data_IF_093857666805
#
_entry.id   IF_093857666805
#
_cell.length_a   1.000
_cell.length_b   1.000
_cell.length_c   1.000
_cell.angle_alpha   90.00
_cell.angle_beta   90.00
_cell.angle_gamma   90.00
#
_symmetry.space_group_name_H-M   'P 1'
#
loop_
_entity.id
_entity.type
_entity.pdbx_description
1 polymer ?
#
# COMPACT_ATOMS: atom_id res chain seq x y z
N UNK A 1 17.62 -29.43 9.30
CA UNK A 1 17.76 -28.85 7.97
C UNK A 1 17.64 -27.61 7.11
N UNK A 2 18.78 -27.62 6.19
CA UNK A 2 18.72 -26.70 5.48
C UNK A 2 18.12 -26.62 4.50
N UNK A 3 16.52 -26.03 4.27
CA UNK A 3 15.89 -26.63 2.59
C UNK A 3 16.39 -25.59 1.87
N UNK A 4 16.89 -26.40 0.99
CA UNK A 4 17.44 -25.34 -0.13
C UNK A 4 16.36 -24.02 -0.53
N UNK A 5 16.60 -23.26 -1.14
CA UNK A 5 16.00 -22.15 -1.22
C UNK A 5 15.02 -22.08 -2.29
N UNK A 6 13.60 -22.51 -2.49
CA UNK A 6 12.72 -22.65 -4.15
C UNK A 6 12.28 -21.08 -4.33
N UNK A 7 12.83 -21.44 -5.82
CA UNK A 7 13.20 -20.30 -6.79
C UNK A 7 11.77 -20.40 -7.81
N UNK A 8 11.02 -21.26 -7.61
CA UNK A 8 9.64 -21.39 -7.90
C UNK A 8 8.76 -20.68 -7.25
N UNK A 9 8.88 -20.50 -5.66
CA UNK A 9 7.91 -19.81 -4.75
C UNK A 9 8.51 -18.46 -4.86
N UNK A 10 9.99 -18.07 -5.03
CA UNK A 10 10.67 -16.69 -5.30
C UNK A 10 9.37 -16.18 -7.04
N UNK A 11 9.82 -16.46 -7.74
CA UNK A 11 8.91 -16.07 -8.78
C UNK A 11 7.96 -15.60 -9.15
N UNK A 12 7.31 -16.99 -8.66
CA UNK A 12 5.51 -16.47 -8.07
C UNK A 12 5.20 -15.75 -7.16
N UNK A 13 6.09 -14.78 -6.64
CA UNK A 13 6.12 -14.00 -5.50
C UNK A 13 6.19 -12.45 -6.49
N UNK A 14 7.26 -12.76 -7.33
CA UNK A 14 7.71 -11.28 -8.16
C UNK A 14 6.50 -11.18 -8.85
N UNK A 15 6.17 -12.40 -9.79
CA UNK A 15 4.80 -11.78 -10.71
C UNK A 15 3.96 -11.44 -9.86
N UNK A 16 3.84 -11.75 -8.61
CA UNK A 16 2.17 -11.57 -7.58
C UNK A 16 2.69 -9.88 -7.45
N UNK A 17 3.60 -9.57 -6.84
CA UNK A 17 4.45 -8.19 -6.58
C UNK A 17 4.25 -7.52 -7.66
N UNK A 18 4.44 -7.23 -9.00
CA UNK A 18 4.40 -6.91 -9.76
C UNK A 18 3.12 -6.34 -10.51
N UNK A 19 2.39 -7.22 -10.34
CA UNK A 19 0.55 -7.13 -10.99
C UNK A 19 0.19 -6.67 -9.63
N UNK A 20 0.20 -6.93 -8.33
CA UNK A 20 -0.20 -6.19 -7.66
C UNK A 20 0.20 -4.44 -7.38
N UNK A 21 1.31 -4.45 -7.80
CA UNK A 21 1.92 -2.79 -7.88
C UNK A 21 0.94 -2.23 -8.87
N UNK A 22 1.18 -3.04 -10.33
CA UNK A 22 0.15 -2.23 -11.69
C UNK A 22 -1.72 -2.22 -11.44
N UNK A 23 -2.31 -3.12 -10.38
CA UNK A 23 -3.20 -2.65 -10.15
C UNK A 23 -3.42 -1.92 -9.18
N UNK A 24 -2.42 -1.64 -8.13
CA UNK A 24 -2.68 -0.34 -7.16
C UNK A 24 -2.69 0.64 -7.83
N UNK A 25 -1.83 0.91 -8.92
CA UNK A 25 -2.31 2.43 -9.71
C UNK A 25 -3.28 2.52 -10.57
N UNK A 26 -3.70 1.53 -10.99
CA UNK A 26 -5.04 1.48 -11.46
C UNK A 26 -6.56 1.84 -10.19
N UNK A 27 -6.40 1.39 -9.30
CA UNK A 27 -7.15 1.58 -7.99
C UNK A 27 -6.66 2.82 -7.57
N UNK A 28 -5.94 3.68 -7.59
CA UNK A 28 -5.29 4.59 -6.78
C UNK A 28 -5.87 5.98 -8.07
N UNK A 29 -5.88 5.32 -9.51
CA UNK A 29 -6.45 6.09 -10.54
C UNK A 29 -8.18 6.03 -10.76
N UNK A 30 -8.52 5.08 -10.08
CA UNK A 30 -10.44 4.92 -9.95
C UNK A 30 -10.13 6.03 -8.24
N UNK A 31 -9.41 5.70 -7.36
CA UNK A 31 -9.97 6.52 -6.25
C UNK A 31 -9.86 7.76 -5.95
N UNK A 32 -8.94 8.37 -7.44
CA UNK A 32 -8.88 9.66 -7.20
C UNK A 32 -10.31 10.50 -8.01
N UNK A 33 -10.67 9.51 -8.66
CA UNK A 33 -11.88 10.24 -9.56
C UNK A 33 -13.35 9.84 -8.50
N UNK A 34 -13.03 9.03 -7.44
CA UNK A 34 -14.39 9.42 -5.97
C UNK A 34 -13.94 10.67 -5.28
N UNK A 35 -12.15 11.02 -5.01
CA UNK A 35 -12.23 11.75 -4.16
C UNK A 35 -12.67 13.09 -4.03
N UNK A 36 -13.06 13.37 -2.55
CA UNK A 36 -14.10 14.63 -2.54
C UNK A 36 -13.48 15.16 -1.51
N UNK A 37 -12.40 14.90 -0.87
CA UNK A 37 -11.32 15.50 -0.08
C UNK A 37 -9.61 15.67 -0.83
N UNK A 38 -8.69 17.41 -0.98
CA UNK A 38 -8.73 17.44 -1.19
C UNK A 38 -7.29 16.49 -0.88
N UNK A 39 -7.19 16.91 0.50
CA UNK A 39 -5.91 16.06 1.48
C UNK A 39 -5.58 14.11 1.11
N UNK A 40 -6.88 13.78 1.17
CA UNK A 40 -6.90 12.79 0.44
C UNK A 40 -6.58 12.57 -0.75
N UNK A 41 -6.87 13.06 -1.97
CA UNK A 41 -7.19 13.41 -3.10
C UNK A 41 -5.32 13.24 -3.82
N UNK A 42 -4.57 14.20 -2.83
CA UNK A 42 -2.78 14.39 -2.81
C UNK A 42 -2.35 13.44 -2.55
N UNK A 43 -2.78 12.80 -1.43
CA UNK A 43 -2.11 11.16 -0.92
C UNK A 43 -2.27 10.15 -1.91
N UNK A 44 -3.42 10.00 -1.86
CA UNK A 44 -3.41 9.05 -3.68
C UNK A 44 -2.63 9.14 -4.85
N UNK A 45 -2.21 10.40 -4.55
CA UNK A 45 -1.66 11.27 -5.86
C UNK A 45 -0.15 10.54 -6.04
N UNK A 46 0.38 10.65 -4.86
CA UNK A 46 1.89 10.08 -3.90
C UNK A 46 1.85 9.24 -4.35
N UNK A 47 0.85 8.56 -3.66
CA UNK A 47 1.05 6.98 -3.23
C UNK A 47 1.12 6.13 -4.97
N UNK A 48 -0.12 6.86 -5.73
CA UNK A 48 -0.03 6.12 -6.97
C UNK A 48 1.34 6.57 -7.71
N UNK A 49 2.35 7.39 -7.87
CA UNK A 49 3.51 8.06 -8.37
C UNK A 49 4.41 7.26 -7.63
N UNK A 50 4.51 6.67 -6.33
CA UNK A 50 5.54 6.08 -5.74
C UNK A 50 4.83 4.35 -6.46
N UNK A 51 3.86 4.18 -6.51
CA UNK A 51 3.46 2.73 -7.02
C UNK A 51 4.19 2.41 -8.77
N UNK A 52 4.28 3.81 -9.21
CA UNK A 52 4.76 3.66 -10.70
C UNK A 52 6.34 3.70 -10.77
N UNK A 53 6.73 4.70 -10.01
CA UNK A 53 8.28 3.80 -9.67
C UNK A 53 8.78 2.55 -9.30
N UNK A 54 7.84 1.95 -8.30
CA UNK A 54 7.97 0.80 -7.82
C UNK A 54 7.76 -0.46 -9.16
N UNK A 55 7.17 -0.42 -9.56
CA UNK A 55 6.64 -1.01 -11.39
C UNK A 55 7.94 -0.77 -11.85
N UNK A 56 8.65 0.29 -12.38
CA UNK A 56 9.64 0.38 -12.69
C UNK A 56 10.71 -0.47 -12.12
N UNK A 57 10.74 -0.42 -11.06
CA UNK A 57 12.02 -1.16 -10.30
C UNK A 57 11.72 -2.72 -10.44
N UNK A 58 10.71 -3.34 -10.70
CA UNK A 58 10.38 -4.57 -10.49
C UNK A 58 10.33 -4.84 -11.87
N UNK A 59 10.13 -3.90 -12.65
CA UNK A 59 11.01 -4.09 -14.37
C UNK A 59 12.08 -4.64 -14.46
N UNK A 60 13.37 -3.54 -14.00
CA UNK A 60 14.41 -3.51 -13.86
C UNK A 60 14.83 -5.03 -12.91
N UNK A 61 14.20 -5.54 -11.75
CA UNK A 61 14.54 -7.06 -11.62
C UNK A 61 14.16 -8.35 -12.38
N UNK A 62 12.87 -7.99 -13.21
CA UNK A 62 12.81 -8.89 -13.92
C UNK A 62 13.89 -9.26 -15.08
N UNK A 63 14.15 -8.28 -15.42
CA UNK A 63 15.26 -7.89 -16.37
C UNK A 63 16.65 -8.89 -16.40
N UNK A 64 17.01 -7.70 -15.01
CA UNK A 64 18.35 -8.84 -14.32
C UNK A 64 18.24 -9.82 -13.60
N UNK A 65 16.95 -10.62 -13.33
CA UNK A 65 16.94 -12.15 -12.95
C UNK A 65 16.53 -13.41 -14.46
N UNK A 66 16.40 -12.43 -15.76
CA UNK A 66 15.87 -12.96 -16.73
C UNK A 66 14.30 -13.98 -16.74
N UNK A 67 13.77 -12.77 -15.87
CA UNK A 67 12.21 -13.36 -15.91
C UNK A 67 11.48 -12.65 -17.06
N UNK A 68 10.60 -13.35 -17.59
CA UNK A 68 10.00 -12.80 -18.76
C UNK A 68 8.49 -12.11 -17.52
N UNK A 69 8.29 -10.69 -17.86
CA UNK A 69 7.56 -9.79 -17.04
C UNK A 69 6.07 -10.12 -17.79
N UNK A 70 5.77 -10.66 -18.89
CA UNK A 70 4.73 -11.07 -19.33
C UNK A 70 4.42 -12.43 -19.59
N UNK A 71 4.78 -12.98 -18.72
CA UNK A 71 4.38 -14.67 -18.12
C UNK A 71 3.82 -14.52 -16.93
N UNK A 72 2.34 -14.98 -17.95
CA UNK A 72 1.00 -15.26 -16.66
C UNK A 72 0.91 -16.62 -16.01
N UNK A 73 1.41 -16.82 -14.73
CA UNK A 73 0.87 -17.95 -13.65
C UNK A 73 -0.06 -17.82 -12.90
N UNK A 74 -0.60 -18.72 -12.22
CA UNK A 74 -1.87 -19.24 -11.44
C UNK A 74 -1.97 -18.00 -10.42
N UNK A 75 -0.85 -17.58 -9.75
CA UNK A 75 -0.23 -16.61 -8.80
C UNK A 75 -0.72 -15.43 -9.41
N UNK A 76 -0.05 -14.62 -10.09
CA UNK A 76 -0.80 -13.69 -11.43
C UNK A 76 -1.98 -13.29 -11.61
N UNK A 77 -2.46 -14.50 -12.31
CA UNK A 77 -3.91 -14.24 -12.63
C UNK A 77 -4.43 -13.94 -11.47
N UNK A 78 -4.17 -14.78 -10.07
CA UNK A 78 -4.81 -14.53 -9.36
C UNK A 78 -5.16 -13.02 -8.61
N UNK A 79 -3.93 -12.37 -8.68
CA UNK A 79 -3.40 -10.86 -8.19
C UNK A 79 -4.47 -9.65 -8.82
N UNK A 80 -4.40 -10.13 -10.71
CA UNK A 80 -4.90 -9.75 -11.63
C UNK A 80 -6.42 -9.79 -11.47
N UNK A 81 -6.77 -10.85 -10.61
CA UNK A 81 -8.59 -10.79 -10.80
C UNK A 81 -8.65 -10.00 -9.47
N UNK A 82 -8.42 -10.50 -8.22
CA UNK A 82 -8.63 -9.28 -6.92
C UNK A 82 -8.15 -7.61 -7.28
N UNK A 83 -7.39 -7.25 -8.12
CA UNK A 83 -7.03 -6.12 -8.54
C UNK A 83 -8.18 -5.67 -9.35
N UNK A 84 -8.98 -6.29 -10.40
CA UNK A 84 -10.11 -6.07 -11.19
C UNK A 84 -11.51 -6.24 -10.48
N UNK A 85 -11.14 -6.73 -9.66
CA UNK A 85 -12.49 -7.15 -8.58
C UNK A 85 -12.83 -6.01 -7.96
N UNK A 86 -11.85 -5.46 -7.33
CA UNK A 86 -11.47 -3.27 -6.60
C UNK A 86 -11.77 -3.02 -7.31
N UNK A 87 -11.35 -2.79 -8.76
CA UNK A 87 -11.87 -1.52 -9.44
C UNK A 87 -13.44 -1.63 -10.37
N UNK A 88 -13.42 -2.92 -10.24
CA UNK A 88 -15.26 -3.18 -10.13
C UNK A 88 -15.84 -2.18 -9.47
N UNK A 89 -15.56 -2.88 -8.32
CA UNK A 89 -16.66 -2.38 -6.42
C UNK A 89 -16.38 -0.83 -6.66
N UNK A 90 -15.21 -0.43 -7.27
CA UNK A 90 -14.72 1.11 -7.00
C UNK A 90 -16.22 1.59 -8.25
N UNK A 91 -15.63 1.22 -9.18
CA UNK A 91 -17.37 1.76 -10.57
C UNK A 91 -18.88 1.73 -10.02
N UNK A 92 -18.95 0.39 -9.43
CA UNK A 92 -20.06 0.43 -8.71
C UNK A 92 -20.12 1.68 -8.08
N UNK A 93 -19.94 1.80 -6.82
CA UNK A 93 -20.60 2.93 -5.99
C UNK A 93 -20.52 4.27 -6.52
N UNK A 94 -19.28 4.13 -7.58
CA UNK A 94 -19.46 5.75 -8.15
C UNK A 94 -20.38 6.03 -9.61
N UNK A 95 -21.06 4.83 -9.18
CA UNK A 95 -22.51 5.02 -10.47
C UNK A 95 -24.15 5.45 -9.18
N UNK A 96 -23.53 5.82 -7.83
CA UNK A 96 -24.75 6.43 -6.96
C UNK A 96 -24.31 7.64 -7.12
N UNK A 97 -25.27 8.19 -5.89
CA UNK A 97 -25.56 9.62 -6.29
C UNK A 97 -25.05 10.19 -4.93
N UNK A 98 -24.37 9.47 -4.21
CA UNK A 98 -23.57 9.65 -2.82
C UNK A 98 -22.41 9.57 -3.23
N UNK A 99 -21.61 10.86 -3.37
CA UNK A 99 -20.34 10.83 -3.87
C UNK A 99 -19.49 10.91 -2.38
N UNK A 100 -19.41 10.94 -1.06
CA UNK A 100 -19.26 10.38 0.07
C UNK A 100 -19.51 9.35 0.31
N UNK A 101 -20.35 7.98 -0.32
CA UNK A 101 -20.05 6.79 -0.55
C UNK A 101 -19.22 6.14 -1.07
N UNK A 102 -19.18 6.63 -2.00
CA UNK A 102 -18.45 6.56 -3.31
C UNK A 102 -16.62 6.64 -2.75
N UNK A 103 -16.63 7.71 -2.29
CA UNK A 103 -14.76 8.19 -1.91
C UNK A 103 -15.07 6.69 -0.17
N UNK A 104 -15.63 6.67 0.56
CA UNK A 104 -15.37 5.73 1.29
C UNK A 104 -15.07 4.15 0.60
N UNK A 105 -15.62 4.07 -0.27
CA UNK A 105 -15.32 2.26 -1.25
C UNK A 105 -14.17 2.56 -1.13
N UNK A 106 -14.21 3.64 -2.42
CA UNK A 106 -12.53 3.56 -2.72
C UNK A 106 -11.74 3.73 -1.67
N UNK A 107 -11.55 3.95 -0.56
CA UNK A 107 -10.60 4.40 0.85
C UNK A 107 -10.45 2.72 0.86
N UNK A 108 -11.34 1.80 0.75
CA UNK A 108 -11.56 0.36 1.25
C UNK A 108 -10.72 -0.20 0.34
N UNK A 109 -11.03 0.00 -0.61
CA UNK A 109 -10.00 -0.78 -1.82
C UNK A 109 -8.65 -0.07 -1.92
N UNK A 110 -8.45 1.11 -1.71
CA UNK A 110 -7.35 1.34 -1.59
C UNK A 110 -6.54 0.57 -0.54
N UNK A 111 -6.99 0.70 0.74
CA UNK A 111 -6.29 -0.45 1.97
C UNK A 111 -6.33 -2.03 1.92
N UNK A 112 -7.43 -2.16 0.86
CA UNK A 112 -6.85 -3.90 0.65
C UNK A 112 -5.53 -4.03 -0.37
N UNK A 113 -5.13 -3.18 -1.34
CA UNK A 113 -4.76 -3.33 -2.31
C UNK A 113 -3.22 -2.90 -1.52
N UNK A 114 -3.07 -1.94 -0.73
CA UNK A 114 -1.69 -1.65 0.19
C UNK A 114 -1.89 -2.67 1.11
N UNK A 115 -2.69 -3.54 1.74
CA UNK A 115 -2.38 -4.74 2.51
C UNK A 115 -1.34 -5.57 2.02
N UNK A 116 -2.38 -6.12 0.49
CA UNK A 116 -1.37 -7.29 -0.32
C UNK A 116 0.31 -6.75 -0.49
N UNK A 117 0.19 -5.27 -0.67
CA UNK A 117 1.27 -4.93 -1.22
C UNK A 117 2.58 -4.78 -0.54
N UNK A 118 2.17 -4.73 1.04
CA UNK A 118 2.60 -4.22 2.08
C UNK A 118 3.02 -6.02 1.91
N UNK A 119 2.15 -6.94 1.99
CA UNK A 119 2.59 -8.02 2.79
C UNK A 119 3.62 -8.74 1.55
N UNK A 120 3.34 -8.42 -0.05
CA UNK A 120 4.44 -9.00 -0.89
C UNK A 120 5.68 -8.12 -0.92
N UNK A 121 5.89 -7.25 -0.34
CA UNK A 121 6.57 -6.48 -0.03
C UNK A 121 7.80 -7.19 0.69
N UNK A 122 7.39 -7.27 2.71
CA UNK A 122 8.08 -8.06 3.65
C UNK A 122 8.24 -9.24 2.79
N UNK A 123 7.73 -10.08 2.61
CA UNK A 123 8.09 -11.38 2.04
C UNK A 123 9.70 -11.21 1.35
N UNK A 124 9.38 -10.41 0.46
CA UNK A 124 10.76 -10.09 -0.41
C UNK A 124 11.78 -9.01 0.28
N UNK A 125 11.65 -8.79 1.25
CA UNK A 125 12.48 -8.12 1.88
C UNK A 125 13.22 -8.86 2.77
N UNK A 126 12.32 -10.52 3.34
CA UNK A 126 12.73 -11.58 4.17
C UNK A 126 13.24 -12.89 3.34
N UNK A 127 12.80 -12.68 1.58
CA UNK A 127 13.86 -13.60 0.74
C UNK A 127 15.19 -12.86 0.82
N UNK A 128 15.16 -11.83 0.23
CA UNK A 128 16.50 -10.91 0.18
C UNK A 128 17.43 -10.87 1.00
N UNK A 129 17.10 -10.96 2.69
CA UNK A 129 17.82 -11.53 3.48
C UNK A 129 18.42 -12.67 3.55
N UNK A 130 17.49 -13.66 3.58
CA UNK A 130 18.07 -15.39 3.35
C UNK A 130 18.30 -16.14 1.94
N UNK A 131 18.36 -15.44 0.98
CA UNK A 131 18.93 -15.86 -0.20
C UNK A 131 20.73 -15.33 -0.26
N UNK A 132 21.36 -16.51 -1.27
CA UNK A 132 22.76 -16.03 -1.20
C UNK A 132 22.80 -15.57 -2.89
N UNK A 133 24.04 -15.23 -3.57
CA UNK A 133 24.09 -14.85 -4.44
C UNK A 133 23.82 -14.31 -5.59
N UNK A 134 23.98 -13.48 -6.84
CA UNK A 134 23.84 -12.52 -7.40
C UNK A 134 21.69 -12.49 -7.24
N UNK A 135 20.86 -13.23 -7.41
CA UNK A 135 19.75 -13.44 -6.97
C UNK A 135 19.40 -12.19 -5.95
N UNK A 136 20.25 -12.70 -5.09
CA UNK A 136 20.17 -11.87 -3.87
C UNK A 136 20.10 -10.31 -3.79
N UNK A 137 21.26 -9.95 -3.97
CA UNK A 137 21.90 -8.68 -5.03
C UNK A 137 20.92 -7.62 -5.24
N UNK A 138 20.27 -8.65 -6.14
CA UNK A 138 19.40 -8.14 -7.14
C UNK A 138 17.83 -7.34 -6.01
N UNK A 139 17.26 -8.57 -5.32
CA UNK A 139 16.40 -8.39 -3.95
C UNK A 139 16.63 -7.17 -3.33
N UNK A 140 17.89 -7.63 -2.69
CA UNK A 140 18.38 -6.34 -1.51
C UNK A 140 18.07 -4.70 -2.39
N UNK A 141 18.40 -4.53 -3.57
CA UNK A 141 19.05 -3.45 -4.18
C UNK A 141 17.26 -2.54 -4.82
N UNK A 142 16.17 -3.79 -4.46
CA UNK A 142 15.28 -3.57 -5.45
C UNK A 142 14.61 -3.10 -4.17
N UNK A 143 14.28 -3.97 -2.59
CA UNK A 143 14.14 -3.60 -1.27
C UNK A 143 14.68 -2.55 -1.17
N UNK A 144 15.64 -1.65 -1.21
CA UNK A 144 15.74 -0.72 -0.64
C UNK A 144 15.27 0.73 -1.41
N UNK A 145 15.75 0.53 -2.27
CA UNK A 145 14.98 1.32 -3.48
C UNK A 145 13.89 1.30 -3.32
N UNK A 146 12.19 0.92 -3.03
CA UNK A 146 11.27 0.92 -2.52
C UNK A 146 10.52 0.98 -1.45
N UNK A 147 12.11 1.09 -0.37
CA UNK A 147 11.70 1.53 1.13
C UNK A 147 12.36 2.78 1.13
N UNK A 148 13.35 3.41 0.12
CA UNK A 148 13.25 4.65 -0.30
C UNK A 148 12.04 5.70 0.15
N UNK A 149 10.78 5.01 -0.65
CA UNK A 149 9.61 5.50 -0.45
C UNK A 149 8.58 5.30 0.88
N UNK A 150 9.49 6.01 1.83
CA UNK A 150 8.94 6.11 3.27
C UNK A 150 7.65 6.64 3.42
N UNK A 151 7.05 5.68 4.05
CA UNK A 151 5.65 5.97 4.98
C UNK A 151 4.54 4.74 4.67
N UNK A 152 4.42 4.44 6.51
CA UNK A 152 3.45 2.88 6.12
C UNK A 152 2.04 3.08 5.44
N UNK A 153 2.45 3.48 4.17
CA UNK A 153 0.97 3.45 3.69
C UNK A 153 -0.19 2.64 4.01
N UNK A 154 -0.16 1.67 4.22
CA UNK A 154 -1.26 0.77 4.81
C UNK A 154 -1.67 1.40 6.20
N UNK A 155 -0.58 1.67 7.55
CA UNK A 155 -1.37 2.50 8.08
C UNK A 155 -1.97 3.92 7.82
N UNK A 156 -2.17 4.70 7.07
CA UNK A 156 -2.51 5.74 6.38
C UNK A 156 -4.04 4.89 4.98
N UNK A 157 -3.99 4.60 4.69
CA UNK A 157 -5.15 4.37 3.99
C UNK A 157 -5.80 3.39 5.38
N UNK A 158 -5.48 3.07 6.31
CA UNK A 158 -6.43 2.30 7.47
C UNK A 158 -7.16 3.16 8.27
N UNK A 159 -5.87 4.84 8.30
CA UNK A 159 -6.44 5.45 8.76
C UNK A 159 -7.76 6.83 8.18
N UNK A 160 -7.34 6.73 7.06
CA UNK A 160 -8.50 7.57 6.21
C UNK A 160 -9.89 6.89 5.96
N UNK A 161 -9.19 5.54 5.62
CA UNK A 161 -11.05 4.51 6.09
C UNK A 161 -11.70 4.28 6.93
N UNK A 162 -11.17 4.04 8.11
CA UNK A 162 -11.48 4.40 9.94
C UNK A 162 -12.30 5.94 9.93
N UNK A 163 -11.76 7.04 9.52
CA UNK A 163 -12.36 8.41 9.50
C UNK A 163 -13.47 8.38 8.77
N UNK A 164 -13.33 8.42 7.03
CA UNK A 164 -14.52 8.65 6.67
C UNK A 164 -15.78 7.44 6.53
N UNK A 165 -15.38 6.86 7.70
CA UNK A 165 -16.33 5.86 8.40
C UNK A 165 -16.95 6.54 9.47
N UNK A 166 -16.28 6.85 10.72
CA UNK A 166 -16.43 7.82 11.87
C UNK A 166 -17.53 8.99 11.26
N UNK A 167 -17.13 9.63 10.42
CA UNK A 167 -17.88 11.08 9.64
C UNK A 167 -19.63 10.48 8.97
N UNK A 168 -19.40 8.99 8.72
CA UNK A 168 -20.94 8.53 8.27
C UNK A 168 -21.45 7.84 9.08
N UNK A 169 -21.09 7.77 10.32
CA UNK A 169 -21.96 7.42 11.52
C UNK A 169 -22.31 8.54 12.50
N UNK A 170 -22.10 9.95 11.88
CA UNK A 170 -22.00 10.74 12.84
C UNK A 170 -21.06 11.14 14.14
N UNK A 171 -19.97 10.42 14.31
CA UNK A 171 -19.12 10.03 15.06
C UNK A 171 -18.10 11.22 15.14
N UNK A 172 -17.49 11.61 15.78
CA UNK A 172 -16.08 12.57 16.09
C UNK A 172 -14.84 12.09 14.85
N UNK A 173 -14.88 12.27 13.85
CA UNK A 173 -13.68 12.03 12.62
C UNK A 173 -12.79 13.34 12.97
N UNK A 174 -11.48 12.39 12.76
CA UNK A 174 -10.39 13.33 12.72
C UNK A 174 -9.84 13.32 11.56
N UNK A 175 -9.65 14.12 10.58
CA UNK A 175 -9.64 14.47 9.10
C UNK A 175 -8.74 15.64 8.59
N UNK A 176 -7.70 15.01 8.24
CA UNK A 176 -6.82 14.31 8.10
C UNK A 176 -6.87 13.47 9.29
N UNK A 177 -6.25 11.73 8.89
CA UNK A 177 -6.47 10.80 10.20
C UNK A 177 -5.15 11.71 11.22
N UNK A 178 -5.08 11.21 12.19
CA UNK A 178 -3.33 11.77 13.06
C UNK A 178 -2.54 10.65 12.58
N UNK A 179 -2.81 9.59 11.70
CA UNK A 179 -1.42 8.70 11.19
C UNK A 179 -0.77 9.52 10.14
N UNK A 180 -1.50 10.77 9.78
CA UNK A 180 -0.78 11.30 8.13
C UNK A 180 0.07 12.83 9.28
N UNK A 181 -0.03 12.75 10.48
CA UNK A 181 0.56 13.60 11.56
C UNK A 181 1.38 13.08 11.98
N UNK A 182 2.27 13.44 11.76
CA UNK A 182 3.47 12.92 12.60
C UNK A 182 3.76 13.74 14.18
N UNK A 183 3.90 13.23 15.43
CA UNK A 183 3.52 13.98 16.35
C UNK A 183 5.03 14.74 16.89
N UNK A 184 4.87 16.01 16.86
CA UNK A 184 5.92 16.97 17.44
C UNK A 184 6.63 15.89 18.68
N UNK A 185 7.97 16.42 18.84
CA UNK A 185 8.38 15.77 20.34
C UNK A 185 7.05 15.84 21.45
N UNK A 186 7.07 14.59 22.01
CA UNK A 186 5.92 14.64 23.28
C UNK A 186 6.37 16.03 23.91
N UNK A 187 5.57 16.83 24.04
CA UNK A 187 5.70 18.10 24.82
C UNK A 187 5.63 17.43 26.76
N UNK A 188 6.54 17.24 27.09
CA UNK A 188 7.12 16.38 28.63
C UNK A 188 5.84 16.80 29.12
N UNK A 189 4.70 16.24 29.90
CA UNK A 189 3.66 16.43 31.16
C UNK A 189 4.24 16.57 32.18
N UNK A 190 5.46 18.02 32.27
CA UNK A 190 5.34 18.55 33.05
C UNK A 190 4.49 19.39 34.23
N UNK A 191 3.29 18.72 34.22
CA UNK A 191 2.53 19.17 35.89
C UNK A 191 3.00 18.95 36.89
N UNK A 192 3.72 19.47 37.79
CA UNK A 192 4.48 19.84 38.79
C UNK A 192 3.65 19.70 39.73
N UNK A 193 3.26 19.25 40.98
CA UNK A 193 1.66 19.36 41.63
C UNK A 193 2.11 20.89 42.89
N UNK A 194 1.25 21.27 42.09
CA UNK A 194 0.66 22.62 43.15
C UNK A 194 0.26 22.63 44.30
N UNK A 195 0.97 22.38 45.42
CA UNK A 195 0.37 22.11 46.82
C UNK A 195 -1.02 23.10 47.08
N UNK A 196 -1.58 21.98 48.56
CA UNK A 196 -2.59 22.58 48.67
C UNK A 196 -1.76 22.68 50.26
N UNK A 197 -1.45 23.75 50.51
CA UNK A 197 -1.66 24.21 51.95
C UNK A 197 -3.48 25.11 52.38
N UNK A 198 -3.47 23.55 53.50
CA UNK A 198 -3.85 24.12 54.84
C UNK A 198 -4.72 22.98 55.41
#
# INVERSE_FOLDING_TARGET
>A
MTTAFDREGLNQLLYQTRETTLRAIAVYDAALACATRDELGDEWRAHRDAARRRAQLLGTAFDALGLDADTTSRGRTAAAALGRSLLEVIAYAAQGDDRAAAERVAAECVLLVETKDQLNRTLLGIAAERITGPVAQVLKDMVEAVETDGEPRVLHARGWSRELWLDALGLAAVLPPPEEVTPGPAQGDAGEPRGLAR
#
